data_IF_390408833737
#
_entry.id   IF_390408833737
#
_cell.length_a   1.000
_cell.length_b   1.000
_cell.length_c   1.000
_cell.angle_alpha   90.00
_cell.angle_beta   90.00
_cell.angle_gamma   90.00
#
_symmetry.space_group_name_H-M   'P 1'
#
loop_
_entity.id
_entity.type
_entity.pdbx_description
1 polymer ?
#
# COMPACT_ATOMS: atom_id res chain seq x y z
N UNK A 1 19.60 -26.83 -1.82
CA UNK A 1 18.13 -26.38 -1.86
C UNK A 1 17.37 -27.92 -1.55
N UNK A 2 17.68 -28.93 -1.99
CA UNK A 2 16.72 -29.67 -1.76
C UNK A 2 15.94 -30.40 -0.66
N UNK A 3 16.77 -30.01 0.94
CA UNK A 3 16.55 -30.48 1.89
C UNK A 3 15.16 -29.77 3.04
N UNK A 4 15.32 -28.76 2.37
CA UNK A 4 14.38 -27.53 3.33
C UNK A 4 12.65 -28.37 3.38
N UNK A 5 12.34 -28.33 1.77
CA UNK A 5 10.65 -28.91 1.76
C UNK A 5 10.28 -29.71 2.57
N UNK A 6 11.20 -31.09 3.17
CA UNK A 6 10.37 -32.25 3.70
C UNK A 6 10.26 -31.56 5.19
N UNK A 7 10.99 -31.12 5.73
CA UNK A 7 11.27 -30.53 6.87
C UNK A 7 9.90 -29.55 7.44
N UNK A 8 9.90 -28.74 5.91
CA UNK A 8 8.21 -27.49 6.27
C UNK A 8 6.71 -27.97 6.18
N UNK A 9 6.90 -29.34 5.60
CA UNK A 9 6.06 -30.07 4.96
C UNK A 9 5.49 -30.90 6.87
N UNK A 10 6.60 -31.64 7.17
CA UNK A 10 6.66 -32.51 8.25
C UNK A 10 6.46 -31.38 9.89
N UNK A 11 7.07 -30.44 9.94
CA UNK A 11 6.52 -29.29 10.86
C UNK A 11 5.16 -28.93 10.57
N UNK A 12 4.90 -28.66 9.05
CA UNK A 12 3.47 -28.07 9.09
C UNK A 12 2.04 -29.42 9.18
N UNK A 13 2.59 -30.39 9.15
CA UNK A 13 1.38 -31.58 9.31
C UNK A 13 1.29 -32.03 11.26
N UNK A 14 2.77 -31.80 11.77
CA UNK A 14 2.40 -31.83 13.35
C UNK A 14 1.90 -30.38 13.79
N UNK A 15 2.25 -29.39 13.16
CA UNK A 15 1.51 -28.14 13.78
C UNK A 15 -0.24 -28.27 13.84
N UNK A 16 -0.48 -28.84 12.49
CA UNK A 16 -1.64 -29.36 12.13
C UNK A 16 -2.38 -30.21 13.45
N UNK A 17 -2.00 -31.23 13.64
CA UNK A 17 -2.60 -32.28 14.06
C UNK A 17 -2.70 -31.43 15.74
N UNK A 18 -1.98 -30.95 16.25
CA UNK A 18 -1.54 -30.04 17.74
C UNK A 18 -2.91 -29.39 17.55
N UNK A 19 -2.85 -28.13 16.79
CA UNK A 19 -3.78 -27.15 16.78
C UNK A 19 -5.15 -27.81 16.23
N UNK A 20 -5.07 -28.46 15.43
CA UNK A 20 -6.77 -29.09 14.92
C UNK A 20 -7.22 -30.02 16.71
N UNK A 21 -6.76 -30.29 16.97
CA UNK A 21 -7.29 -31.14 18.61
C UNK A 21 -7.93 -28.99 19.72
N UNK A 22 -6.99 -28.70 19.21
CA UNK A 22 -7.56 -27.26 20.31
C UNK A 22 -8.51 -26.57 19.57
N UNK A 23 -8.55 -26.69 17.78
CA UNK A 23 -9.79 -26.27 17.58
C UNK A 23 -11.10 -26.70 17.75
N UNK A 24 -10.94 -27.88 17.82
CA UNK A 24 -12.15 -28.27 18.53
C UNK A 24 -12.36 -28.64 19.42
N UNK A 25 -11.77 -28.10 20.36
CA UNK A 25 -12.65 -27.27 21.70
C UNK A 25 -13.34 -26.43 21.71
N UNK A 26 -13.71 -25.59 20.42
CA UNK A 26 -14.47 -24.50 19.90
C UNK A 26 -15.60 -24.77 18.66
N UNK A 27 -16.49 -25.81 18.76
CA UNK A 27 -17.01 -26.02 17.77
C UNK A 27 -17.86 -25.25 16.79
N UNK A 28 -17.59 -23.47 17.16
CA UNK A 28 -18.67 -22.79 16.13
C UNK A 28 -17.38 -22.50 15.27
N UNK A 29 -15.71 -22.07 15.76
CA UNK A 29 -14.40 -22.39 14.70
C UNK A 29 -14.29 -23.34 14.26
N UNK A 30 -14.52 -24.76 14.57
CA UNK A 30 -14.04 -25.73 13.76
C UNK A 30 -15.64 -26.01 12.33
N UNK A 31 -16.74 -25.08 12.50
CA UNK A 31 -17.88 -25.04 11.89
C UNK A 31 -17.20 -23.90 11.22
N UNK A 32 -16.87 -22.53 11.33
CA UNK A 32 -16.28 -22.49 10.29
C UNK A 32 -15.10 -22.24 9.33
N UNK A 33 -14.17 -23.43 10.11
CA UNK A 33 -13.15 -23.31 9.45
C UNK A 33 -13.62 -24.65 8.14
N UNK A 34 -14.88 -25.49 8.75
CA UNK A 34 -15.25 -26.10 7.42
C UNK A 34 -16.12 -25.62 6.60
N UNK A 35 -17.04 -24.82 6.81
CA UNK A 35 -17.70 -24.10 5.64
C UNK A 35 -17.61 -23.31 5.14
N UNK A 36 -16.11 -22.18 5.48
CA UNK A 36 -15.91 -21.15 4.89
C UNK A 36 -14.31 -21.22 4.51
N UNK A 37 -13.47 -21.58 5.48
CA UNK A 37 -11.97 -20.84 5.09
C UNK A 37 -11.73 -22.23 3.84
N UNK A 38 -11.64 -23.44 4.59
CA UNK A 38 -11.42 -24.40 3.52
C UNK A 38 -11.90 -24.66 2.28
N UNK A 39 -13.51 -24.41 1.93
CA UNK A 39 -13.52 -24.16 0.14
C UNK A 39 -13.47 -22.72 -0.18
N UNK A 40 -13.29 -21.69 0.37
CA UNK A 40 -12.21 -20.16 0.60
C UNK A 40 -10.82 -20.29 -0.47
N UNK A 41 -10.36 -21.96 0.10
CA UNK A 41 -9.04 -21.64 -0.47
C UNK A 41 -8.92 -22.22 -1.73
N UNK A 42 -9.97 -23.44 -2.34
CA UNK A 42 -9.93 -23.42 -3.77
C UNK A 42 -10.85 -22.10 -5.13
N UNK A 43 -11.33 -21.36 -4.19
CA UNK A 43 -11.36 -20.05 -4.87
C UNK A 43 -10.21 -19.47 -4.84
N UNK A 44 -9.43 -19.14 -3.91
CA UNK A 44 -8.55 -17.93 -4.17
C UNK A 44 -7.15 -19.06 -4.69
N UNK A 45 -6.96 -19.92 -4.77
CA UNK A 45 -5.74 -21.00 -5.53
C UNK A 45 -6.26 -20.56 -6.94
N UNK A 46 -7.80 -20.47 -6.91
CA UNK A 46 -8.03 -20.39 -8.62
C UNK A 46 -7.83 -18.88 -9.13
N UNK A 47 -8.13 -18.17 -8.13
CA UNK A 47 -7.72 -16.12 -8.24
C UNK A 47 -6.53 -15.78 -8.70
N UNK A 48 -5.64 -16.43 -8.08
CA UNK A 48 -4.21 -16.61 -7.98
C UNK A 48 -3.46 -16.96 -9.16
N UNK A 49 -3.74 -17.91 -9.74
CA UNK A 49 -3.71 -19.02 -11.02
C UNK A 49 -4.42 -18.09 -12.05
N UNK A 50 -5.33 -17.66 -12.11
CA UNK A 50 -5.99 -16.77 -13.49
C UNK A 50 -4.91 -15.34 -13.36
N UNK A 51 -4.79 -15.03 -12.41
CA UNK A 51 -4.15 -13.61 -12.13
C UNK A 51 -5.56 -12.41 -12.98
N UNK A 52 -4.74 -11.14 -13.04
CA UNK A 52 -6.04 -9.81 -13.06
C UNK A 52 -5.52 -9.49 -14.61
N UNK A 53 -6.14 -9.37 -15.39
CA UNK A 53 -5.37 -8.61 -16.30
C UNK A 53 -5.27 -6.65 -16.31
N UNK A 54 -4.10 -6.43 -16.78
CA UNK A 54 -3.88 -4.61 -16.38
C UNK A 54 -4.17 -4.35 -18.04
N UNK A 55 -4.05 -3.05 -17.99
CA UNK A 55 -4.21 -2.31 -19.31
C UNK A 55 -2.84 -1.12 -18.56
N UNK A 56 -1.62 -2.12 -19.20
CA UNK A 56 -0.20 -1.39 -18.73
C UNK A 56 0.26 -0.19 -19.54
N UNK A 57 -0.87 -0.06 -20.59
CA UNK A 57 -0.86 1.62 -22.03
C UNK A 57 -1.19 2.26 -21.36
N UNK A 58 -2.08 2.20 -20.04
CA UNK A 58 -3.21 3.33 -19.57
C UNK A 58 -2.45 3.59 -18.34
N UNK A 59 -1.93 2.93 -18.26
CA UNK A 59 -0.98 2.72 -16.49
C UNK A 59 -0.08 3.71 -16.61
N UNK A 60 0.75 3.32 -18.07
CA UNK A 60 2.35 4.29 -18.50
C UNK A 60 1.57 5.28 -18.48
N UNK A 61 0.63 6.27 -19.38
CA UNK A 61 -0.14 7.47 -19.58
C UNK A 61 0.16 7.89 -18.25
N UNK A 62 -1.06 7.39 -17.59
CA UNK A 62 -1.22 8.07 -16.29
C UNK A 62 0.18 8.18 -15.26
N UNK A 63 1.17 7.48 -15.53
CA UNK A 63 2.67 7.55 -14.80
C UNK A 63 3.03 8.80 -15.43
N UNK A 64 3.04 9.09 -16.58
CA UNK A 64 3.76 10.36 -17.08
C UNK A 64 2.78 11.58 -16.51
N UNK A 65 1.32 11.61 -17.01
CA UNK A 65 0.72 12.71 -16.12
C UNK A 65 0.91 12.95 -15.04
N UNK A 66 1.28 11.67 -13.46
CA UNK A 66 1.43 12.30 -12.48
C UNK A 66 2.84 13.18 -12.83
N UNK A 67 3.94 12.55 -13.14
CA UNK A 67 5.23 12.71 -13.40
C UNK A 67 5.03 14.45 -13.69
N UNK A 68 4.62 14.52 -14.68
CA UNK A 68 4.49 16.28 -14.83
C UNK A 68 3.98 16.57 -13.71
N UNK A 69 2.74 16.15 -12.77
CA UNK A 69 2.10 17.17 -12.28
C UNK A 69 3.11 16.77 -10.83
N UNK A 70 3.73 15.83 -10.17
CA UNK A 70 5.14 16.26 -9.11
C UNK A 70 5.79 17.11 -9.92
N UNK A 71 6.43 17.39 -10.85
CA UNK A 71 7.58 18.47 -11.17
C UNK A 71 6.89 19.81 -10.72
N UNK A 72 5.47 19.90 -11.19
CA UNK A 72 4.33 21.21 -11.29
C UNK A 72 4.66 21.37 -9.46
N UNK A 73 4.21 20.82 -8.86
CA UNK A 73 4.14 20.94 -7.19
C UNK A 73 5.41 21.02 -6.50
N UNK A 74 6.29 20.46 -7.06
CA UNK A 74 7.68 20.40 -6.38
C UNK A 74 8.47 21.92 -6.94
N UNK A 75 8.05 22.78 -8.06
CA UNK A 75 8.28 23.93 -8.34
C UNK A 75 7.54 25.42 -7.35
N UNK A 76 6.21 24.61 -7.55
CA UNK A 76 5.58 25.11 -6.64
C UNK A 76 5.94 25.12 -4.99
N UNK A 77 6.10 23.98 -4.10
CA UNK A 77 6.94 24.34 -3.21
C UNK A 77 7.95 24.85 -3.10
N UNK A 78 9.17 24.88 -3.88
CA UNK A 78 10.73 25.76 -3.98
C UNK A 78 9.75 27.57 -4.29
N UNK A 79 8.98 27.35 -4.84
CA UNK A 79 8.67 28.83 -4.78
C UNK A 79 8.04 29.23 -3.61
N UNK A 80 7.73 28.35 -2.55
CA UNK A 80 6.77 28.59 -1.47
C UNK A 80 7.82 29.08 -0.46
N UNK A 81 8.71 27.89 -0.20
CA UNK A 81 9.78 27.87 0.49
C UNK A 81 10.86 28.45 0.19
N UNK A 82 11.24 29.39 -0.92
CA UNK A 82 12.39 30.38 -0.87
C UNK A 82 13.22 29.47 -1.05
N UNK A 83 13.44 28.61 -1.40
CA UNK A 83 14.46 27.48 -2.06
C UNK A 83 14.31 25.98 -2.16
N UNK A 84 14.99 25.68 -2.81
CA UNK A 84 14.93 23.90 -3.57
C UNK A 84 15.31 23.18 -2.06
N UNK A 85 14.21 21.94 -2.00
CA UNK A 85 14.61 21.24 -0.72
C UNK A 85 14.06 19.53 -1.25
N UNK A 86 14.22 18.45 -0.76
CA UNK A 86 13.59 17.21 -0.96
C UNK A 86 12.37 17.08 -0.19
N UNK A 87 11.43 17.11 -1.32
CA UNK A 87 9.40 16.47 -0.24
C UNK A 87 10.01 15.54 0.32
N UNK A 88 10.63 14.35 -0.07
CA UNK A 88 10.50 13.27 1.02
C UNK A 88 11.46 13.56 1.76
N UNK A 89 12.27 14.18 2.10
CA UNK A 89 12.98 14.45 3.45
C UNK A 89 12.33 15.08 4.65
N UNK A 90 12.00 13.98 5.65
CA UNK A 90 11.24 14.46 6.95
C UNK A 90 12.04 15.41 7.74
N UNK A 91 13.53 15.79 7.88
CA UNK A 91 14.37 16.61 8.57
C UNK A 91 14.35 17.87 7.45
N UNK A 92 13.96 18.04 6.04
CA UNK A 92 14.54 19.09 5.38
C UNK A 92 12.99 19.88 5.62
N UNK A 93 11.81 18.89 5.60
CA UNK A 93 10.45 19.46 5.44
C UNK A 93 10.52 20.28 7.15
N UNK A 94 10.67 19.48 7.98
CA UNK A 94 10.43 20.16 9.59
C UNK A 94 11.31 21.35 9.74
N UNK A 95 12.63 21.63 9.06
CA UNK A 95 13.27 23.02 8.86
C UNK A 95 12.73 24.22 8.15
N UNK A 96 12.35 23.93 6.76
CA UNK A 96 11.27 24.56 6.30
C UNK A 96 9.66 24.83 6.81
N UNK A 97 9.30 23.97 7.00
CA UNK A 97 7.82 24.14 7.71
C UNK A 97 7.61 24.76 9.30
N UNK A 98 8.80 24.16 10.14
CA UNK A 98 8.58 24.81 11.54
C UNK A 98 9.87 26.14 11.82
N UNK A 99 11.00 25.68 10.91
CA UNK A 99 11.84 27.07 11.29
C UNK A 99 11.82 28.04 10.62
N UNK A 100 11.88 27.62 8.85
CA UNK A 100 12.34 28.99 7.93
C UNK A 100 10.46 29.66 8.36
N UNK A 101 9.39 29.21 8.17
CA UNK A 101 8.01 29.17 7.78
C UNK A 101 7.02 29.70 9.45
N UNK A 102 7.70 29.19 10.31
CA UNK A 102 7.21 29.33 11.47
C UNK A 102 6.10 28.60 11.88
N UNK A 103 4.95 27.74 11.23
CA UNK A 103 4.21 26.94 11.23
C UNK A 103 3.90 26.36 12.41
N UNK A 104 2.74 26.30 12.80
CA UNK A 104 2.70 25.71 14.31
C UNK A 104 3.01 24.35 14.36
N UNK A 105 3.76 23.55 15.24
CA UNK A 105 4.15 22.27 15.77
C UNK A 105 2.74 21.40 16.47
N UNK A 106 1.85 20.88 15.18
CA UNK A 106 0.72 20.45 16.10
C UNK A 106 1.08 18.75 16.73
N UNK A 107 2.04 18.07 16.41
CA UNK A 107 2.43 17.18 17.45
C UNK A 107 4.18 16.50 17.29
N UNK A 108 4.37 16.45 17.98
CA UNK A 108 5.66 15.68 17.65
C UNK A 108 5.76 14.28 18.02
N UNK A 109 7.12 13.73 17.25
CA UNK A 109 7.41 12.42 16.73
C UNK A 109 7.91 11.57 18.74
N UNK A 110 7.57 10.43 18.37
CA UNK A 110 8.46 9.84 20.19
C UNK A 110 9.53 10.19 20.23
N UNK A 111 10.42 10.50 19.43
CA UNK A 111 11.56 11.11 19.68
C UNK A 111 11.93 12.69 20.13
N UNK A 112 10.80 13.49 20.13
CA UNK A 112 10.49 15.56 20.57
C UNK A 112 10.73 15.64 19.61
N UNK A 113 11.16 15.58 17.66
CA UNK A 113 10.97 16.45 16.69
C UNK A 113 9.55 16.68 16.43
N UNK A 114 9.50 17.91 15.80
CA UNK A 114 8.05 17.99 15.24
C UNK A 114 7.69 16.93 14.28
N UNK A 115 6.10 16.91 14.27
CA UNK A 115 5.63 15.75 13.19
C UNK A 115 4.95 16.33 11.95
N UNK A 116 5.77 15.48 10.78
CA UNK A 116 5.01 16.14 9.67
C UNK A 116 4.36 14.48 8.65
N UNK A 117 3.68 13.95 9.42
CA UNK A 117 2.98 13.14 9.04
C UNK A 117 1.80 13.80 8.20
N UNK A 118 0.85 12.57 7.90
CA UNK A 118 -0.34 12.76 6.96
C UNK A 118 -1.37 13.70 7.48
N UNK A 119 -1.59 13.22 8.83
CA UNK A 119 -2.79 13.84 9.77
C UNK A 119 -2.58 15.64 9.92
N UNK A 120 -1.37 15.48 10.11
CA UNK A 120 -0.36 17.30 10.53
C UNK A 120 -0.42 17.86 9.63
N UNK A 121 -0.34 17.50 8.24
CA UNK A 121 0.13 17.76 6.82
C UNK A 121 -1.10 18.66 6.31
N UNK A 122 -2.41 17.06 6.70
CA UNK A 122 -3.74 17.73 6.22
C UNK A 122 -4.31 18.47 7.07
N UNK A 123 -3.61 18.93 8.08
CA UNK A 123 -4.65 20.35 9.30
C UNK A 123 -3.96 21.60 9.21
N UNK A 124 -2.42 21.53 8.55
CA UNK A 124 -1.83 22.36 8.49
C UNK A 124 -2.34 23.02 7.06
N UNK A 125 -2.50 22.09 6.20
CA UNK A 125 -2.85 22.50 4.98
C UNK A 125 -4.36 23.52 4.96
N UNK A 126 -5.47 23.12 5.89
CA UNK A 126 -6.30 24.61 6.37
C UNK A 126 -5.92 25.43 5.85
N UNK A 127 -5.09 26.29 6.93
CA UNK A 127 -4.47 27.66 6.51
C UNK A 127 -3.29 27.88 6.22
N UNK A 128 -2.70 26.72 5.48
CA UNK A 128 -0.97 26.87 4.84
C UNK A 128 -1.29 26.28 3.38
N UNK A 129 -0.69 26.94 2.10
CA UNK A 129 -0.57 26.36 0.96
C UNK A 129 0.67 25.09 0.80
N UNK A 130 1.69 25.15 1.42
CA UNK A 130 2.62 24.74 1.28
C UNK A 130 2.70 23.06 2.28
N UNK A 131 1.65 22.92 3.34
CA UNK A 131 1.18 21.96 3.38
C UNK A 131 0.40 21.06 2.73
N UNK A 132 -0.45 21.76 1.74
CA UNK A 132 -1.51 21.53 0.63
C UNK A 132 -0.83 20.78 -0.66
N UNK A 133 0.19 21.38 -0.59
CA UNK A 133 0.90 20.91 -2.14
C UNK A 133 1.51 19.40 -1.18
N UNK A 134 2.08 19.54 -0.26
CA UNK A 134 3.10 18.21 0.38
C UNK A 134 2.39 17.64 0.43
N UNK A 135 0.99 17.26 0.70
CA UNK A 135 -0.47 16.33 0.86
C UNK A 135 -0.24 15.74 -0.71
N UNK A 136 -0.44 16.76 -1.30
CA UNK A 136 -1.03 16.22 -2.77
C UNK A 136 0.47 15.49 -3.46
N UNK A 137 1.09 16.27 -3.42
CA UNK A 137 2.20 15.35 -3.92
C UNK A 137 3.20 13.84 -3.18
N UNK A 138 2.95 13.96 -2.13
CA UNK A 138 2.97 12.40 -1.45
C UNK A 138 1.98 12.00 -1.99
N UNK A 139 0.78 12.18 -2.04
CA UNK A 139 -0.17 10.97 -2.27
C UNK A 139 0.02 10.31 -3.81
N UNK A 140 0.14 11.48 -4.73
CA UNK A 140 0.79 11.26 -6.41
C UNK A 140 1.87 10.03 -6.24
N UNK A 141 2.97 10.72 -5.69
CA UNK A 141 4.09 9.70 -5.56
C UNK A 141 3.81 8.38 -5.02
N UNK A 142 3.00 8.34 -4.25
CA UNK A 142 2.54 6.81 -3.80
C UNK A 142 1.82 6.19 -4.98
N UNK A 143 0.92 6.71 -5.53
CA UNK A 143 0.03 6.20 -5.89
C UNK A 143 1.19 5.66 -7.78
N UNK A 144 2.18 6.79 -8.21
CA UNK A 144 3.13 6.48 -9.28
C UNK A 144 3.72 5.08 -8.64
N UNK A 145 4.88 5.33 -8.06
CA UNK A 145 5.56 4.46 -7.49
C UNK A 145 4.98 2.98 -7.07
N UNK A 146 3.98 2.71 -6.45
CA UNK A 146 3.39 1.80 -5.88
C UNK A 146 2.47 0.91 -6.75
N UNK A 147 1.77 1.51 -7.63
CA UNK A 147 0.58 1.12 -9.00
C UNK A 147 1.47 1.45 -10.22
N UNK A 148 1.16 2.69 -10.87
CA UNK A 148 1.61 3.30 -12.42
C UNK A 148 2.95 2.80 -12.73
N UNK A 149 3.72 2.72 -11.78
CA UNK A 149 5.06 2.07 -12.33
C UNK A 149 5.17 0.95 -11.95
N UNK A 150 4.64 0.18 -11.18
CA UNK A 150 5.25 -0.88 -10.38
C UNK A 150 4.08 -2.19 -10.98
N UNK A 151 3.15 -2.05 -11.60
CA UNK A 151 1.88 -2.89 -11.76
C UNK A 151 2.36 -3.57 -13.07
N UNK A 152 2.46 -2.67 -13.87
CA UNK A 152 2.90 -3.35 -15.47
C UNK A 152 4.14 -4.28 -15.55
N UNK A 153 5.21 -4.03 -14.48
CA UNK A 153 6.86 -4.46 -14.27
C UNK A 153 6.40 -5.79 -13.77
N UNK A 154 5.11 -6.06 -13.06
CA UNK A 154 4.74 -7.55 -12.61
C UNK A 154 4.03 -8.43 -13.33
N UNK A 155 3.49 -8.12 -14.68
CA UNK A 155 2.97 -8.78 -15.54
C UNK A 155 3.76 -10.20 -15.88
N UNK A 156 3.28 -11.12 -15.73
CA UNK A 156 4.18 -12.69 -16.23
C UNK A 156 3.92 -12.90 -17.87
N UNK A 157 5.04 -12.84 -17.92
CA UNK A 157 5.16 -12.92 -19.71
C UNK A 157 4.51 -13.60 -19.89
N UNK A 158 4.44 -14.99 -19.77
CA UNK A 158 3.64 -16.38 -20.06
C UNK A 158 2.31 -16.04 -19.71
N UNK A 159 1.53 -15.53 -19.09
CA UNK A 159 -0.18 -15.67 -18.65
C UNK A 159 -0.11 -13.82 -19.13
N UNK A 160 0.61 -12.83 -19.55
CA UNK A 160 -0.22 -11.21 -19.68
C UNK A 160 -0.35 -10.94 -18.58
N UNK A 161 -0.75 -11.28 -17.58
CA UNK A 161 -1.47 -11.34 -16.24
C UNK A 161 -0.51 -11.07 -14.71
N UNK A 162 -1.29 -9.93 -14.09
CA UNK A 162 -0.35 -9.91 -12.87
C UNK A 162 -1.16 -10.96 -11.73
N UNK A 163 -0.52 -11.68 -10.97
CA UNK A 163 -1.27 -13.05 -10.04
C UNK A 163 -0.13 -12.21 -8.38
N UNK A 164 -1.56 -11.82 -8.09
CA UNK A 164 -1.36 -11.73 -6.63
C UNK A 164 -1.30 -12.97 -5.72
N UNK A 165 -1.15 -12.60 -4.51
CA UNK A 165 -1.27 -13.73 -3.47
C UNK A 165 -1.79 -13.33 -2.60
N UNK A 166 -2.73 -14.43 -1.93
CA UNK A 166 -4.54 -14.06 -0.80
C UNK A 166 -3.89 -14.47 0.47
N UNK A 167 -4.01 -14.07 1.33
CA UNK A 167 -4.09 -14.45 3.32
C UNK A 167 -5.51 -14.49 3.72
N UNK A 168 -5.86 -15.31 4.23
CA UNK A 168 -6.65 -15.82 4.87
C UNK A 168 -6.66 -15.66 6.40
N UNK A 169 -5.66 -15.45 6.59
CA UNK A 169 -5.13 -15.61 8.44
C UNK A 169 -4.47 -14.43 8.60
N UNK A 170 -4.44 -12.91 7.76
CA UNK A 170 -3.28 -12.07 8.20
C UNK A 170 -3.73 -11.00 9.04
N UNK A 171 -5.35 -11.04 8.95
CA UNK A 171 -5.78 -9.62 9.32
C UNK A 171 -6.72 -10.19 10.57
N UNK A 172 -6.78 -8.92 11.91
CA UNK A 172 -7.18 -9.50 13.36
C UNK A 172 -8.85 -9.62 12.34
N UNK A 173 -9.32 -8.81 11.74
CA UNK A 173 -10.86 -8.53 11.39
C UNK A 173 -11.55 -9.71 10.70
N UNK A 174 -10.76 -10.59 10.35
CA UNK A 174 -10.92 -11.94 9.22
C UNK A 174 -11.31 -11.32 8.19
N UNK A 175 -10.84 -9.72 7.41
CA UNK A 175 -10.50 -9.65 6.70
C UNK A 175 -9.39 -10.40 5.33
N UNK A 176 -9.76 -10.89 3.98
CA UNK A 176 -8.65 -11.44 3.25
C UNK A 176 -7.22 -10.28 2.99
N UNK A 177 -6.33 -10.29 2.70
CA UNK A 177 -5.45 -9.30 2.48
C UNK A 177 -4.54 -10.36 1.09
N UNK A 178 -4.03 -8.85 0.39
CA UNK A 178 -3.30 -9.33 -0.61
C UNK A 178 -1.85 -8.77 -0.82
N UNK A 179 -1.01 -9.72 -1.32
CA UNK A 179 0.69 -9.47 -1.58
C UNK A 179 0.89 -9.71 -2.82
N UNK A 180 1.91 -8.45 -2.98
CA UNK A 180 3.14 -9.28 -4.30
C UNK A 180 2.07 -9.20 -5.60
N UNK A 181 0.90 -8.15 -6.06
CA UNK A 181 0.83 -6.82 -5.06
C UNK A 181 0.05 -6.70 -4.68
N UNK A 182 -0.16 -5.64 -3.39
CA UNK A 182 -1.12 -5.44 -2.50
C UNK A 182 -2.50 -5.03 -3.52
N UNK A 183 -3.70 -5.58 -3.99
CA UNK A 183 -4.35 -4.92 -5.08
C UNK A 183 -5.44 -4.42 -4.15
N UNK A 184 -5.46 -4.84 -2.84
CA UNK A 184 -6.66 -4.25 -2.08
C UNK A 184 -6.73 -2.80 -1.54
N UNK A 185 -5.28 -2.29 -1.61
CA UNK A 185 -5.07 -0.82 -0.89
C UNK A 185 -4.95 0.07 -2.06
N UNK A 186 -5.72 -0.56 -3.40
CA UNK A 186 -5.40 0.57 -4.53
C UNK A 186 -7.08 1.84 -4.26
N UNK A 187 -6.63 3.68 -3.83
CA UNK A 187 -7.61 3.97 -3.98
C UNK A 187 -8.58 3.99 -4.53
N UNK A 188 -9.64 4.95 -4.20
CA UNK A 188 -11.44 4.74 -4.49
C UNK A 188 -11.79 5.93 -4.51
N UNK A 189 -10.83 6.82 -3.70
CA UNK A 189 -11.87 8.00 -3.25
C UNK A 189 -11.63 9.31 -3.88
N UNK A 190 -9.77 8.94 -4.66
CA UNK A 190 -9.52 10.19 -5.46
C UNK A 190 -9.62 9.65 -6.67
N UNK A 191 -9.25 10.70 -7.96
CA UNK A 191 -9.59 10.51 -9.09
C UNK A 191 -8.98 9.39 -9.70
N UNK A 192 -7.75 9.62 -9.64
CA UNK A 192 -6.49 9.09 -9.47
C UNK A 192 -6.40 7.69 -9.38
N UNK A 193 -6.66 7.18 -8.25
CA UNK A 193 -7.08 5.68 -7.87
C UNK A 193 -7.85 5.43 -8.32
N UNK A 194 -8.98 5.60 -8.93
CA UNK A 194 -10.65 5.30 -9.56
C UNK A 194 -9.83 5.09 -11.23
N UNK A 195 -8.67 5.83 -11.48
CA UNK A 195 -8.42 5.39 -12.86
C UNK A 195 -7.63 4.47 -12.80
N UNK A 196 -6.76 4.29 -12.00
CA UNK A 196 -5.85 3.23 -11.40
C UNK A 196 -6.56 1.65 -11.46
N UNK A 197 -7.89 1.91 -11.20
CA UNK A 197 -8.98 0.88 -10.96
C UNK A 197 -9.59 0.26 -12.03
N UNK A 198 -9.85 1.27 -13.52
CA UNK A 198 -9.96 1.03 -14.60
C UNK A 198 -9.40 0.28 -15.33
N UNK A 199 -7.75 0.43 -15.18
CA UNK A 199 -6.76 -0.27 -16.00
C UNK A 199 -7.16 -1.53 -15.34
#
# INVERSE_FOLDING_TARGET
QTCALPIYTDVTMKLQQVLWLKLQEEPTLVELYKTMELPLLHVLSRMERTGVLIDSDALFIQSNEIATRLTELEEQAYALAGQPFNLASTKQLQEILFDKLGLPVLQKTPKGAPSTNEEVLEELAYSHELPKILVEHRGLSKLKSTYTDKLPQMVNSQTGRVHTSYHQAVTATGRLSSSDPNLQNIPIRNEEGRRIRQA
#
